data_IF_036278018373
#
_entry.id   IF_036278018373
#
_cell.length_a   1.000
_cell.length_b   1.000
_cell.length_c   1.000
_cell.angle_alpha   90.00
_cell.angle_beta   90.00
_cell.angle_gamma   90.00
#
_symmetry.space_group_name_H-M   'P 1'
#
loop_
_entity.id
_entity.type
_entity.pdbx_description
1 polymer ?
#
# COMPACT_ATOMS: atom_id res chain seq x y z
N UNK A 1 -2.90 -16.07 1.55
CA UNK A 1 -3.63 -16.05 2.61
C UNK A 1 -3.83 -14.80 2.62
N UNK A 2 -4.43 -13.67 2.13
CA UNK A 2 -4.40 -12.08 1.89
C UNK A 2 -4.41 -11.61 3.78
N UNK A 3 -3.78 -10.33 4.18
CA UNK A 3 -4.10 -9.64 4.84
C UNK A 3 -4.18 -8.41 4.56
N UNK A 4 -4.94 -7.36 5.16
CA UNK A 4 -4.88 -5.98 5.53
C UNK A 4 -4.52 -5.55 6.87
N UNK A 5 -3.61 -4.84 7.55
CA UNK A 5 -3.38 -3.66 8.51
C UNK A 5 -3.48 -2.35 7.86
N UNK A 6 -3.37 -1.76 8.95
CA UNK A 6 -3.25 0.12 9.10
C UNK A 6 -1.54 -0.12 9.24
N UNK A 7 -1.07 1.29 8.20
CA UNK A 7 0.18 1.69 8.79
C UNK A 7 -0.30 2.83 9.49
N UNK A 8 0.52 2.45 10.91
CA UNK A 8 0.69 3.81 12.00
C UNK A 8 1.61 3.98 12.66
N UNK A 9 2.12 5.30 12.80
CA UNK A 9 2.97 6.06 13.40
C UNK A 9 3.74 5.52 14.55
N UNK A 10 5.02 4.92 15.54
CA UNK A 10 5.11 4.96 16.55
C UNK A 10 5.03 5.78 17.67
N UNK A 11 5.60 7.32 16.58
CA UNK A 11 5.91 8.65 17.75
C UNK A 11 4.48 9.24 17.69
N UNK A 12 3.64 9.44 16.73
CA UNK A 12 2.36 10.32 16.45
C UNK A 12 1.64 10.11 16.36
N UNK A 13 0.92 8.41 16.42
CA UNK A 13 -0.07 7.48 16.31
C UNK A 13 -0.83 7.96 14.98
N UNK A 14 -0.14 8.98 13.91
CA UNK A 14 -1.11 8.98 13.03
C UNK A 14 -0.99 7.71 11.52
N UNK A 15 -2.05 7.87 10.94
CA UNK A 15 -2.74 6.58 10.46
C UNK A 15 -2.03 7.17 8.71
N UNK A 16 -0.94 6.66 7.78
CA UNK A 16 -0.24 6.62 6.83
C UNK A 16 -0.77 6.12 5.94
N UNK A 17 -1.64 5.01 6.16
CA UNK A 17 -2.51 4.37 4.77
C UNK A 17 -2.84 2.83 5.41
N UNK A 18 -3.04 1.91 4.36
CA UNK A 18 -3.50 0.49 4.87
C UNK A 18 -2.85 -0.18 3.99
N UNK A 19 -2.15 -1.50 4.05
CA UNK A 19 -1.17 -2.20 3.69
C UNK A 19 -2.28 -3.59 2.92
N UNK A 20 -2.40 -4.30 1.99
CA UNK A 20 -2.68 -5.16 2.02
C UNK A 20 -1.88 -5.94 0.91
N UNK A 21 -1.21 -7.40 1.63
CA UNK A 21 -0.52 -8.14 0.99
C UNK A 21 -0.63 -9.95 1.23
N UNK A 22 -0.14 -10.33 0.05
CA UNK A 22 -0.45 -11.92 0.48
C UNK A 22 0.77 -12.70 1.61
N UNK A 23 0.19 -13.39 2.70
CA UNK A 23 1.06 -14.14 3.58
C UNK A 23 1.77 -15.27 3.01
N UNK A 24 0.97 -16.03 1.68
CA UNK A 24 1.69 -17.23 1.72
C UNK A 24 2.93 -17.13 0.28
N UNK A 25 3.27 -15.75 0.20
CA UNK A 25 4.52 -15.68 -0.27
C UNK A 25 5.95 -14.77 0.28
N UNK A 26 6.71 -14.63 0.62
CA UNK A 26 7.60 -13.45 0.98
C UNK A 26 6.98 -12.32 0.52
N UNK A 27 6.53 -11.83 2.02
CA UNK A 27 5.22 -10.19 1.86
C UNK A 27 5.94 -9.38 1.09
N UNK A 28 5.27 -9.65 -0.56
CA UNK A 28 5.43 -8.98 -1.56
C UNK A 28 3.90 -7.82 -0.99
N UNK A 29 4.46 -6.99 -1.07
CA UNK A 29 3.23 -5.49 -1.04
C UNK A 29 2.52 -5.19 -2.14
N UNK A 30 1.26 -5.66 -1.88
CA UNK A 30 0.33 -6.50 -3.24
C UNK A 30 -0.61 -5.04 -3.70
N UNK A 31 -0.83 -4.72 -2.16
CA UNK A 31 -1.05 -2.88 -2.52
C UNK A 31 -0.74 -1.84 -1.43
N UNK A 32 -0.68 -1.06 -1.71
CA UNK A 32 -0.62 -0.37 -0.30
C UNK A 32 -1.34 1.06 -0.59
N UNK A 33 -2.65 1.38 0.24
CA UNK A 33 -3.20 2.75 -0.19
C UNK A 33 -2.61 3.94 0.64
N UNK A 34 -2.54 5.14 0.50
CA UNK A 34 -1.93 5.88 1.55
C UNK A 34 -3.21 6.61 1.69
N UNK A 35 -3.52 7.23 2.95
CA UNK A 35 -4.49 7.80 3.66
C UNK A 35 -4.81 9.22 3.20
N UNK A 36 -3.73 9.71 2.37
CA UNK A 36 -3.65 11.18 1.73
C UNK A 36 -2.77 10.39 0.17
N UNK A 37 -4.11 10.67 -0.86
CA UNK A 37 -3.82 10.32 -1.88
C UNK A 37 -3.09 11.12 -3.17
N UNK A 38 -2.35 12.30 -2.77
CA UNK A 38 -0.96 13.25 -2.60
C UNK A 38 0.51 12.75 -2.07
N UNK A 39 0.36 11.69 -1.79
CA UNK A 39 1.69 10.80 -0.83
C UNK A 39 1.80 8.96 -1.45
N UNK A 40 2.80 9.11 -2.26
CA UNK A 40 3.32 8.05 -2.55
C UNK A 40 4.30 7.66 -2.01
N UNK A 41 4.53 6.45 -1.72
CA UNK A 41 5.74 6.09 -0.87
C UNK A 41 6.83 5.37 -1.83
N UNK A 42 8.07 6.01 -2.35
CA UNK A 42 8.76 5.68 -3.49
C UNK A 42 9.30 3.76 -3.16
N UNK A 43 9.43 3.38 -4.59
CA UNK A 43 9.41 2.13 -4.43
C UNK A 43 10.94 1.91 -3.71
N UNK A 44 11.26 0.87 -2.86
CA UNK A 44 12.65 0.71 -2.51
C UNK A 44 13.15 1.48 -1.12
N UNK A 45 12.12 2.40 -0.95
CA UNK A 45 13.30 3.23 0.29
C UNK A 45 12.16 2.71 1.65
N UNK A 46 12.41 3.07 2.65
CA UNK A 46 12.08 2.81 3.86
C UNK A 46 10.55 3.71 3.93
N UNK A 47 9.14 2.85 4.09
CA UNK A 47 8.27 3.70 4.43
C UNK A 47 8.04 4.55 5.75
N UNK A 48 7.86 5.92 6.10
CA UNK A 48 8.14 6.64 7.09
C UNK A 48 6.80 7.78 7.04
N UNK A 49 6.35 8.54 8.03
CA UNK A 49 5.41 9.08 8.48
C UNK A 49 5.45 10.31 8.36
N UNK A 50 4.40 10.75 7.17
CA UNK A 50 4.55 11.74 6.46
C UNK A 50 3.78 13.44 7.57
N UNK A 51 3.90 12.79 8.57
CA UNK A 51 3.03 13.54 9.38
C UNK A 51 4.60 14.22 10.28
N UNK A 52 5.52 13.39 10.75
CA UNK A 52 6.70 13.64 11.78
C UNK A 52 8.49 13.08 11.08
N UNK A 53 7.93 12.39 10.13
CA UNK A 53 9.52 11.62 9.74
C UNK A 53 9.44 10.04 10.99
N UNK A 54 8.62 9.79 11.46
CA UNK A 54 9.02 8.78 12.44
C UNK A 54 8.65 7.11 11.81
N UNK A 55 9.06 6.31 12.57
CA UNK A 55 9.21 4.85 12.36
C UNK A 55 7.59 4.55 12.04
N UNK A 56 7.53 3.80 11.32
CA UNK A 56 5.93 3.33 11.04
C UNK A 56 5.96 1.65 11.75
N UNK A 57 4.83 1.02 11.80
CA UNK A 57 4.50 -0.38 12.06
C UNK A 57 3.17 -0.46 11.39
N UNK A 58 2.70 -1.67 11.19
CA UNK A 58 1.45 -2.75 10.88
C UNK A 58 0.82 -2.47 11.79
N UNK A 59 -0.50 -1.89 12.40
CA UNK A 59 -1.21 -2.38 13.65
C UNK A 59 -2.93 -2.78 12.97
N UNK A 60 -3.70 -3.32 13.10
CA UNK A 60 -4.91 -3.69 13.10
C UNK A 60 -4.90 -5.25 12.24
N UNK A 61 -3.82 -6.15 12.11
CA UNK A 61 -3.87 -7.01 11.20
C UNK A 61 -5.12 -7.79 11.04
N UNK A 62 -5.48 -7.83 10.07
CA UNK A 62 -6.79 -8.77 9.57
C UNK A 62 -6.31 -9.59 8.28
N UNK A 63 -7.63 -10.60 8.31
CA UNK A 63 -7.55 -12.00 7.28
C UNK A 63 -8.55 -11.25 6.80
N UNK A 64 -7.96 -11.26 5.51
CA UNK A 64 -8.89 -11.29 4.23
C UNK A 64 -9.00 -12.20 3.43
N UNK A 65 -10.11 -12.73 3.17
CA UNK A 65 -10.75 -13.88 1.67
C UNK A 65 -10.26 -13.43 0.72
N UNK A 66 -9.66 -14.34 -0.29
CA UNK A 66 -8.86 -13.39 -1.73
C UNK A 66 -9.78 -13.10 -2.43
N UNK A 67 -11.17 -13.15 -2.64
CA UNK A 67 -11.80 -12.36 -3.20
C UNK A 67 -12.47 -10.80 -2.90
N UNK A 68 -11.86 -10.28 -1.67
CA UNK A 68 -12.23 -9.21 -0.60
C UNK A 68 -11.51 -8.51 -0.95
N UNK A 69 -10.03 -8.71 -1.54
CA UNK A 69 -8.86 -7.66 -1.35
C UNK A 69 -9.25 -6.73 -2.70
N UNK A 70 -8.91 -5.79 -2.40
CA UNK A 70 -9.00 -4.64 -3.36
C UNK A 70 -8.00 -4.87 -4.45
N UNK A 71 -8.09 -5.26 -5.56
CA UNK A 71 -6.64 -5.65 -6.17
C UNK A 71 -6.21 -4.15 -7.03
N UNK A 72 -6.52 -3.27 -6.49
CA UNK A 72 -5.97 -2.01 -7.29
C UNK A 72 -3.64 -2.17 -6.86
N UNK A 73 -3.21 -3.04 -8.53
CA UNK A 73 -2.02 -3.19 -8.97
C UNK A 73 -1.32 -1.93 -8.62
N UNK A 74 -0.83 -1.97 -7.56
CA UNK A 74 0.54 -1.33 -7.43
C UNK A 74 1.74 -1.20 -8.92
N UNK A 75 1.46 -0.54 -9.82
CA UNK A 75 2.01 -0.51 -11.28
C UNK A 75 2.00 -1.31 -12.33
N UNK A 76 0.31 -0.57 -13.05
CA UNK A 76 0.57 -0.90 -14.37
C UNK A 76 0.88 0.93 -14.74
N UNK A 77 2.15 0.32 -15.82
CA UNK A 77 2.98 1.62 -16.57
C UNK A 77 1.32 2.08 -17.54
N UNK A 78 1.48 3.23 -17.62
CA UNK A 78 0.19 3.60 -18.40
C UNK A 78 1.00 3.07 -20.13
N UNK A 79 0.26 1.72 -20.19
CA UNK A 79 0.15 1.77 -21.90
C UNK A 79 -0.85 2.77 -22.35
N UNK A 80 -0.36 3.76 -23.05
CA UNK A 80 -1.34 4.72 -23.97
C UNK A 80 -1.62 3.99 -24.98
N UNK A 81 -2.54 3.46 -25.20
CA UNK A 81 -3.13 3.04 -26.53
C UNK A 81 -3.14 4.65 -27.42
N UNK A 82 -2.10 4.79 -28.51
CA UNK A 82 -1.57 5.51 -29.23
C UNK A 82 -3.24 4.99 -30.58
N UNK A 83 -4.04 6.07 -30.63
CA UNK A 83 -5.16 5.97 -31.19
C UNK A 83 -4.21 5.98 -32.97
N UNK A 84 -4.35 4.83 -33.36
CA UNK A 84 -4.23 4.79 -34.75
C UNK A 84 -5.64 4.85 -35.91
N UNK A 85 -5.21 6.48 -35.74
CA UNK A 85 -6.34 6.93 -36.79
C UNK A 85 -5.71 7.51 -38.13
N UNK A 86 -6.78 6.91 -39.17
CA UNK A 86 -6.32 7.08 -40.81
C UNK A 86 -5.08 6.58 -41.18
#
# INVERSE_FOLDING_TARGET
MMVSADIKCYYCGHVSGTFVGDTSTPMKVTAFRPSDPSWTPRPGEPLRCRRCGGPVFLDEVRKMRRHEAPVERIGQEDEVPTKAIA
#
